data_IF_577742928966
#
_entry.id   IF_577742928966
#
_cell.length_a   1.000
_cell.length_b   1.000
_cell.length_c   1.000
_cell.angle_alpha   90.00
_cell.angle_beta   90.00
_cell.angle_gamma   90.00
#
_symmetry.space_group_name_H-M   'P 1'
#
loop_
_entity.id
_entity.type
_entity.pdbx_description
1 polymer ?
#
# COMPACT_ATOMS: atom_id res chain seq x y z
N UNK A 1 11.52 -109.53 -61.43
CA UNK A 1 9.58 -110.05 -61.65
C UNK A 1 8.84 -108.67 -61.09
N UNK A 2 8.42 -107.89 -62.52
CA UNK A 2 6.94 -106.65 -61.97
C UNK A 2 6.01 -107.41 -61.48
N UNK A 3 5.70 -107.25 -60.09
CA UNK A 3 4.09 -107.65 -59.82
C UNK A 3 4.20 -105.87 -59.40
N UNK A 4 3.03 -105.76 -60.13
CA UNK A 4 2.72 -103.83 -59.76
C UNK A 4 1.85 -103.54 -58.47
N UNK A 5 2.41 -102.57 -57.98
CA UNK A 5 1.53 -101.75 -57.38
C UNK A 5 -0.20 -102.07 -56.94
N UNK A 6 -0.64 -102.51 -56.44
CA UNK A 6 -1.76 -103.06 -55.68
C UNK A 6 -1.89 -102.42 -54.36
N UNK A 7 -2.48 -100.91 -54.92
CA UNK A 7 -2.78 -100.13 -53.73
C UNK A 7 -3.35 -100.39 -52.69
N UNK A 8 -2.92 -100.48 -51.67
CA UNK A 8 -3.08 -101.60 -50.19
C UNK A 8 -4.75 -101.06 -50.02
N UNK A 9 -4.86 -99.53 -49.84
CA UNK A 9 -6.16 -99.25 -49.85
C UNK A 9 -7.12 -98.91 -50.67
N UNK A 10 -8.13 -99.23 -50.38
CA UNK A 10 -9.39 -98.81 -51.49
C UNK A 10 -10.18 -98.08 -51.12
N UNK A 11 -10.48 -97.08 -52.39
CA UNK A 11 -10.50 -95.75 -52.21
C UNK A 11 -12.54 -95.45 -52.25
N UNK A 12 -13.14 -96.65 -52.43
CA UNK A 12 -14.38 -96.80 -52.26
C UNK A 12 -15.08 -95.61 -51.09
N UNK A 13 -16.26 -95.57 -51.25
CA UNK A 13 -16.70 -95.06 -49.97
C UNK A 13 -18.21 -96.05 -49.82
N UNK A 14 -18.05 -97.27 -50.07
CA UNK A 14 -19.11 -98.20 -49.69
C UNK A 14 -18.71 -99.05 -48.72
N UNK A 15 -19.52 -99.51 -48.07
CA UNK A 15 -19.65 -100.43 -46.40
C UNK A 15 -18.00 -101.49 -46.75
N UNK A 16 -18.45 -101.98 -47.84
CA UNK A 16 -16.73 -103.01 -48.11
C UNK A 16 -15.85 -102.94 -48.27
N UNK A 17 -15.65 -101.28 -48.67
CA UNK A 17 -14.25 -100.70 -49.28
C UNK A 17 -13.57 -100.17 -47.78
N UNK A 18 -15.25 -99.87 -46.93
CA UNK A 18 -14.81 -99.34 -45.30
C UNK A 18 -13.95 -100.61 -44.45
N UNK A 19 -15.02 -101.46 -44.68
CA UNK A 19 -14.76 -102.95 -43.84
C UNK A 19 -12.97 -103.81 -44.12
N UNK A 20 -12.81 -103.38 -45.63
CA UNK A 20 -11.48 -104.18 -45.94
C UNK A 20 -10.70 -102.67 -45.52
N UNK A 21 -10.37 -101.67 -45.51
CA UNK A 21 -9.46 -100.96 -45.07
C UNK A 21 -9.46 -101.20 -43.29
N UNK A 22 -10.56 -101.21 -42.85
CA UNK A 22 -10.40 -101.79 -41.39
C UNK A 22 -9.47 -103.24 -40.81
N UNK A 23 -10.10 -103.99 -41.95
CA UNK A 23 -9.27 -105.25 -41.56
C UNK A 23 -7.88 -105.09 -41.98
N UNK A 24 -7.33 -104.37 -42.76
CA UNK A 24 -5.88 -104.23 -43.40
C UNK A 24 -5.38 -103.04 -42.06
N UNK A 25 -5.67 -101.91 -42.07
CA UNK A 25 -5.45 -101.31 -40.37
C UNK A 25 -5.57 -102.41 -39.44
N UNK A 26 -6.11 -102.82 -39.17
CA UNK A 26 -6.19 -104.11 -37.30
C UNK A 26 -5.00 -105.49 -38.02
N UNK A 27 -4.89 -105.41 -39.24
CA UNK A 27 -3.62 -106.07 -39.43
C UNK A 27 -4.54 -108.06 -39.63
N UNK A 28 -5.56 -107.64 -39.68
CA UNK A 28 -6.69 -109.27 -40.51
C UNK A 28 -6.38 -109.47 -41.46
N UNK A 29 -6.31 -108.82 -42.93
CA UNK A 29 -6.18 -109.00 -44.10
C UNK A 29 -4.92 -108.22 -44.57
N UNK A 30 -4.44 -108.41 -45.65
CA UNK A 30 -2.82 -108.42 -46.43
C UNK A 30 -1.65 -108.90 -45.70
N UNK A 31 -0.51 -108.58 -45.94
CA UNK A 31 0.80 -109.15 -45.29
C UNK A 31 1.30 -107.93 -43.99
N UNK A 32 0.04 -107.42 -43.41
CA UNK A 32 0.68 -107.12 -41.77
C UNK A 32 1.53 -105.37 -41.89
N UNK A 33 2.09 -105.52 -43.14
CA UNK A 33 3.06 -104.18 -43.41
C UNK A 33 1.89 -103.05 -42.94
N UNK A 34 1.09 -102.82 -43.58
CA UNK A 34 -0.13 -101.90 -43.63
C UNK A 34 -0.85 -101.58 -41.94
N UNK A 35 -0.63 -102.44 -41.10
CA UNK A 35 -1.21 -102.23 -40.12
C UNK A 35 -1.09 -101.29 -39.34
N UNK A 36 -2.19 -100.38 -38.68
CA UNK A 36 -1.86 -98.91 -38.08
C UNK A 36 -1.29 -99.74 -36.44
N UNK A 37 -0.26 -98.99 -36.01
CA UNK A 37 0.55 -98.74 -34.95
C UNK A 37 0.26 -97.66 -33.60
N UNK A 38 -0.78 -98.44 -32.48
CA UNK A 38 -0.85 -97.90 -31.60
C UNK A 38 -0.43 -96.66 -30.56
N UNK A 39 -0.35 -95.31 -30.06
CA UNK A 39 0.39 -94.76 -29.50
C UNK A 39 1.28 -95.33 -28.09
N UNK A 40 0.31 -96.60 -27.28
CA UNK A 40 0.97 -97.61 -26.65
C UNK A 40 1.84 -98.59 -27.27
N UNK A 41 1.82 -98.91 -28.82
CA UNK A 41 2.60 -100.29 -29.10
C UNK A 41 3.73 -98.86 -29.81
N UNK A 42 4.39 -97.86 -29.60
CA UNK A 42 5.30 -96.85 -29.80
C UNK A 42 6.05 -96.76 -28.68
N UNK A 43 5.07 -96.82 -27.53
CA UNK A 43 5.95 -96.96 -26.20
C UNK A 43 6.38 -98.04 -25.63
N UNK A 44 5.72 -99.07 -25.65
CA UNK A 44 5.99 -100.17 -25.74
C UNK A 44 7.51 -100.59 -26.45
N UNK A 45 7.30 -100.53 -27.31
CA UNK A 45 8.37 -100.85 -28.60
C UNK A 45 10.00 -99.57 -28.41
N UNK A 46 9.12 -98.85 -27.19
CA UNK A 46 10.47 -97.25 -26.88
C UNK A 46 10.72 -96.89 -28.27
N UNK A 47 9.87 -96.29 -28.87
CA UNK A 47 10.39 -95.55 -30.11
C UNK A 47 9.65 -94.20 -29.83
N UNK A 48 8.73 -94.10 -28.62
CA UNK A 48 8.10 -92.77 -28.10
C UNK A 48 8.06 -92.66 -26.92
N UNK A 49 8.12 -91.42 -26.27
CA UNK A 49 7.70 -91.51 -25.18
C UNK A 49 6.21 -90.59 -24.75
N UNK A 50 5.77 -91.28 -23.96
CA UNK A 50 4.16 -90.95 -23.94
C UNK A 50 3.76 -89.33 -22.84
N UNK A 51 3.23 -87.98 -23.28
CA UNK A 51 3.13 -87.18 -22.42
C UNK A 51 1.91 -86.89 -22.28
N UNK A 52 0.95 -86.74 -21.57
CA UNK A 52 -0.17 -86.29 -21.37
C UNK A 52 -0.62 -85.07 -21.47
N UNK A 53 -1.21 -84.41 -22.45
CA UNK A 53 -1.39 -83.50 -22.69
C UNK A 53 -2.79 -82.79 -22.25
N UNK A 54 -2.65 -81.50 -21.86
CA UNK A 54 -3.82 -80.62 -21.32
C UNK A 54 -5.31 -81.72 -21.99
N UNK A 55 -6.47 -81.85 -21.60
CA UNK A 55 -7.68 -82.55 -21.74
C UNK A 55 -7.60 -83.97 -21.55
N UNK A 56 -6.31 -84.71 -21.08
CA UNK A 56 -6.16 -86.09 -21.14
C UNK A 56 -5.56 -86.68 -22.17
N UNK A 57 -5.41 -85.98 -23.19
CA UNK A 57 -4.56 -86.92 -24.90
C UNK A 57 -3.80 -86.80 -24.61
N UNK A 58 -3.14 -88.50 -24.74
CA UNK A 58 -1.61 -88.66 -24.74
C UNK A 58 -1.11 -88.39 -26.04
N UNK A 59 -0.58 -87.52 -26.00
CA UNK A 59 0.51 -87.08 -27.95
C UNK A 59 2.06 -88.05 -27.36
N UNK A 60 2.47 -88.42 -28.48
CA UNK A 60 3.55 -89.30 -29.02
C UNK A 60 5.05 -88.07 -28.90
N UNK A 61 6.00 -88.41 -28.26
CA UNK A 61 7.24 -87.38 -27.85
C UNK A 61 8.41 -87.90 -28.78
N UNK A 62 8.83 -87.74 -29.44
CA UNK A 62 10.00 -88.59 -29.95
C UNK A 62 10.73 -88.94 -29.35
N UNK A 63 11.14 -90.80 -28.97
CA UNK A 63 11.44 -91.29 -27.65
C UNK A 63 13.08 -91.15 -28.01
N UNK A 64 13.83 -90.06 -27.26
CA UNK A 64 15.10 -89.69 -26.54
C UNK A 64 14.87 -89.32 -24.97
N UNK A 65 15.34 -89.95 -24.45
CA UNK A 65 14.87 -89.99 -22.65
C UNK A 65 15.20 -88.51 -22.45
N UNK A 66 13.84 -88.51 -21.83
CA UNK A 66 13.71 -87.09 -21.25
C UNK A 66 14.30 -86.91 -19.83
N UNK A 67 15.75 -87.16 -19.84
CA UNK A 67 16.43 -86.85 -18.71
C UNK A 67 16.61 -85.63 -17.73
N UNK A 68 15.44 -85.26 -17.47
CA UNK A 68 14.66 -84.24 -16.57
C UNK A 68 14.33 -84.22 -15.24
N UNK A 69 14.12 -85.72 -14.85
CA UNK A 69 13.22 -86.28 -13.70
C UNK A 69 13.51 -87.72 -13.10
N UNK A 70 15.17 -88.14 -12.76
CA UNK A 70 15.71 -89.18 -12.38
C UNK A 70 16.41 -88.89 -11.18
N UNK A 71 15.82 -89.53 -9.99
CA UNK A 71 16.30 -88.48 -8.73
C UNK A 71 17.48 -88.98 -8.16
N UNK A 72 18.32 -90.59 -9.04
CA UNK A 72 19.50 -90.89 -8.86
C UNK A 72 20.48 -90.84 -9.89
N UNK A 73 19.85 -89.68 -11.12
CA UNK A 73 20.83 -89.08 -11.85
C UNK A 73 22.33 -88.17 -11.93
N UNK A 74 22.93 -88.12 -11.52
CA UNK A 74 24.21 -87.28 -11.57
C UNK A 74 23.84 -85.60 -11.67
N UNK A 75 24.51 -84.71 -11.12
CA UNK A 75 23.80 -83.03 -11.45
C UNK A 75 24.45 -82.68 -12.94
N UNK A 76 23.38 -82.27 -13.78
CA UNK A 76 23.97 -81.40 -15.29
C UNK A 76 24.91 -80.86 -14.85
N UNK A 77 25.64 -80.11 -15.67
CA UNK A 77 26.47 -79.66 -15.89
C UNK A 77 25.38 -78.11 -16.01
N UNK A 78 26.03 -76.87 -14.80
CA UNK A 78 24.85 -75.62 -15.34
C UNK A 78 25.23 -74.92 -16.75
N UNK A 79 23.32 -74.55 -17.71
CA UNK A 79 23.17 -73.64 -18.28
C UNK A 79 24.10 -72.21 -18.18
N UNK A 80 23.93 -71.55 -19.13
CA UNK A 80 24.14 -69.86 -19.31
C UNK A 80 22.94 -69.61 -18.19
N UNK A 81 23.08 -68.36 -17.32
CA UNK A 81 21.55 -67.67 -17.18
C UNK A 81 21.68 -66.90 -17.95
N UNK A 82 19.78 -66.39 -18.16
CA UNK A 82 19.40 -66.18 -19.71
C UNK A 82 18.41 -64.67 -18.54
N UNK A 83 18.37 -63.49 -19.57
CA UNK A 83 17.65 -62.86 -19.15
C UNK A 83 17.80 -61.75 -17.76
N UNK A 84 19.04 -61.44 -17.76
CA UNK A 84 19.65 -61.06 -16.42
C UNK A 84 19.54 -59.33 -16.78
N UNK A 85 18.49 -58.79 -15.67
CA UNK A 85 18.42 -57.82 -15.87
C UNK A 85 18.61 -56.81 -14.10
N UNK A 86 19.09 -55.86 -14.18
CA UNK A 86 19.69 -54.96 -13.03
C UNK A 86 18.79 -53.61 -12.99
N UNK A 87 18.24 -53.24 -12.01
CA UNK A 87 17.83 -52.22 -11.80
C UNK A 87 18.23 -51.50 -10.56
N UNK A 88 18.25 -50.16 -10.29
CA UNK A 88 18.97 -49.42 -9.44
C UNK A 88 17.73 -48.68 -8.95
N UNK A 89 17.42 -48.56 -6.84
CA UNK A 89 16.74 -47.73 -6.40
C UNK A 89 17.56 -46.51 -6.49
N UNK A 90 17.05 -46.06 -4.96
CA UNK A 90 17.62 -45.29 -4.35
C UNK A 90 19.05 -45.49 -3.12
N UNK A 91 18.68 -46.50 -2.68
CA UNK A 91 19.78 -47.34 -1.71
C UNK A 91 19.96 -48.66 -2.05
N UNK A 92 19.35 -49.52 -3.03
CA UNK A 92 19.27 -50.72 -3.22
C UNK A 92 19.66 -51.03 -5.29
N UNK A 93 20.25 -52.19 -5.52
CA UNK A 93 19.92 -52.53 -6.81
C UNK A 93 19.29 -53.89 -7.07
N UNK A 94 18.32 -53.79 -7.47
CA UNK A 94 17.22 -55.19 -7.84
C UNK A 94 17.98 -56.12 -8.99
N UNK A 95 18.41 -57.42 -8.88
CA UNK A 95 19.08 -58.50 -9.81
C UNK A 95 18.08 -59.19 -9.96
N UNK A 96 17.16 -59.47 -11.26
CA UNK A 96 16.64 -60.50 -11.70
C UNK A 96 16.95 -61.35 -13.40
N UNK A 97 16.65 -62.40 -13.16
CA UNK A 97 17.10 -63.65 -14.42
C UNK A 97 15.79 -64.72 -13.73
N UNK A 98 16.16 -65.29 -15.50
CA UNK A 98 15.16 -66.57 -15.55
C UNK A 98 15.88 -68.23 -14.74
N UNK A 99 14.66 -68.73 -14.50
CA UNK A 99 14.96 -69.92 -14.21
C UNK A 99 15.61 -70.74 -14.52
N UNK A 100 15.97 -71.51 -13.73
CA UNK A 100 17.66 -72.63 -14.70
C UNK A 100 17.10 -73.76 -15.19
N UNK A 101 17.39 -74.03 -15.89
CA UNK A 101 16.69 -74.94 -16.84
C UNK A 101 17.59 -76.09 -17.22
N UNK A 102 18.20 -76.68 -16.03
CA UNK A 102 19.14 -77.67 -15.89
C UNK A 102 18.98 -78.89 -14.46
N UNK A 103 19.51 -79.91 -14.35
CA UNK A 103 19.15 -80.62 -13.30
C UNK A 103 20.05 -80.41 -12.14
N UNK A 104 19.61 -80.44 -11.15
CA UNK A 104 20.57 -80.04 -9.75
C UNK A 104 20.42 -78.68 -9.33
N UNK A 105 20.09 -77.82 -9.74
CA UNK A 105 20.49 -76.48 -9.43
C UNK A 105 20.78 -76.06 -7.80
N UNK A 106 21.76 -75.38 -7.63
CA UNK A 106 22.13 -75.48 -5.92
C UNK A 106 21.92 -73.90 -6.09
N UNK A 107 22.40 -73.23 -6.20
CA UNK A 107 22.20 -71.48 -5.92
C UNK A 107 23.06 -70.90 -7.30
N UNK A 108 22.68 -69.57 -7.05
CA UNK A 108 23.05 -68.80 -8.34
C UNK A 108 24.13 -67.67 -7.87
N UNK A 109 25.24 -67.71 -8.03
CA UNK A 109 26.49 -66.94 -7.60
C UNK A 109 26.06 -65.52 -8.16
N UNK A 110 26.39 -64.21 -7.07
CA UNK A 110 26.34 -62.88 -7.81
C UNK A 110 27.73 -62.57 -7.52
N UNK A 111 28.47 -62.01 -8.80
CA UNK A 111 29.46 -61.37 -8.34
C UNK A 111 29.08 -59.55 -9.08
N UNK A 112 29.93 -58.67 -8.44
CA UNK A 112 30.28 -56.91 -8.73
C UNK A 112 31.31 -56.75 -8.87
N UNK A 113 31.34 -55.59 -9.84
CA UNK A 113 32.75 -54.98 -9.82
C UNK A 113 32.26 -53.62 -10.01
N UNK A 114 33.27 -52.12 -9.69
CA UNK A 114 32.92 -51.46 -10.07
C UNK A 114 32.90 -50.71 -11.99
N UNK A 115 34.35 -51.52 -12.17
CA UNK A 115 34.78 -51.66 -13.90
C UNK A 115 33.84 -52.72 -14.47
N UNK A 116 33.59 -53.02 -15.80
CA UNK A 116 33.36 -53.54 -16.68
C UNK A 116 34.19 -54.80 -16.77
N UNK A 117 34.45 -55.63 -15.77
CA UNK A 117 36.16 -56.41 -15.82
C UNK A 117 35.91 -57.63 -14.76
N UNK A 118 35.10 -58.82 -15.69
CA UNK A 118 34.81 -59.82 -14.91
C UNK A 118 35.70 -60.29 -14.04
N UNK A 119 37.16 -60.18 -14.63
CA UNK A 119 38.38 -60.80 -14.13
C UNK A 119 38.50 -60.51 -12.70
N UNK A 120 38.11 -58.93 -12.33
CA UNK A 120 38.33 -58.54 -10.88
C UNK A 120 36.78 -58.71 -10.04
N UNK A 121 35.67 -59.37 -10.97
CA UNK A 121 34.89 -59.25 -10.14
C UNK A 121 34.57 -59.96 -9.11
N UNK A 122 34.30 -59.96 -7.81
CA UNK A 122 33.95 -60.37 -6.53
C UNK A 122 32.55 -60.65 -6.11
N UNK A 123 32.73 -62.04 -5.36
CA UNK A 123 31.52 -62.72 -4.87
C UNK A 123 30.94 -61.88 -4.03
N UNK A 124 29.73 -61.40 -4.47
CA UNK A 124 28.70 -60.16 -3.50
C UNK A 124 27.58 -60.96 -2.71
N UNK A 125 27.35 -62.22 -3.58
CA UNK A 125 25.88 -62.92 -2.65
C UNK A 125 25.70 -64.09 -3.77
N UNK A 126 24.98 -64.98 -2.71
CA UNK A 126 24.04 -66.24 -3.66
C UNK A 126 22.97 -66.32 -3.22
N UNK A 127 21.97 -66.48 -4.07
CA UNK A 127 20.52 -67.10 -3.89
C UNK A 127 20.34 -67.97 -4.87
N UNK A 128 19.38 -68.74 -3.90
CA UNK A 128 18.31 -70.19 -4.56
C UNK A 128 17.61 -69.54 -5.26
N UNK A 129 17.07 -68.38 -5.04
CA UNK A 129 16.00 -67.36 -5.96
C UNK A 129 16.19 -66.99 -7.33
N UNK A 130 15.35 -66.60 -8.13
CA UNK A 130 15.80 -65.72 -8.88
C UNK A 130 15.35 -64.65 -9.01
N UNK A 131 16.11 -64.18 -7.82
CA UNK A 131 16.07 -62.39 -7.98
C UNK A 131 16.69 -62.19 -6.55
N UNK A 132 17.33 -60.91 -6.56
CA UNK A 132 17.96 -60.02 -5.38
C UNK A 132 18.44 -59.20 -5.13
N UNK A 133 17.99 -58.78 -4.07
CA UNK A 133 18.48 -57.16 -3.70
C UNK A 133 19.61 -56.85 -3.21
N UNK A 134 20.72 -56.01 -3.79
CA UNK A 134 21.85 -55.94 -3.15
C UNK A 134 21.58 -54.46 -2.38
N UNK A 135 21.56 -54.33 -1.40
CA UNK A 135 21.89 -53.11 -0.95
C UNK A 135 23.32 -52.55 -0.73
N UNK A 136 22.90 -50.94 -1.48
CA UNK A 136 24.23 -50.17 -2.14
C UNK A 136 23.61 -48.64 -1.33
N UNK A 137 24.85 -48.02 -1.24
CA UNK A 137 24.83 -46.45 -0.90
C UNK A 137 24.15 -45.81 -2.32
N UNK A 138 23.91 -44.66 -2.13
CA UNK A 138 22.86 -43.86 -2.93
C UNK A 138 24.15 -43.16 -4.37
N UNK A 139 24.39 -43.07 -5.03
CA UNK A 139 24.75 -42.95 -6.37
C UNK A 139 26.22 -44.25 -6.80
N UNK A 140 25.67 -44.90 -6.08
CA UNK A 140 26.25 -46.22 -6.89
C UNK A 140 26.70 -46.31 -8.14
N UNK A 141 27.33 -46.66 -8.54
CA UNK A 141 27.72 -47.13 -10.51
C UNK A 141 28.83 -48.33 -9.89
N UNK A 142 28.21 -49.76 -11.07
CA UNK A 142 29.13 -50.72 -10.90
C UNK A 142 28.30 -52.08 -11.84
N UNK A 143 29.38 -52.98 -12.03
CA UNK A 143 28.22 -53.60 -12.91
C UNK A 143 28.30 -55.57 -12.16
N UNK A 144 27.37 -55.94 -12.86
CA UNK A 144 27.13 -57.35 -12.36
C UNK A 144 27.37 -58.46 -12.98
N UNK A 145 27.84 -59.37 -12.61
CA UNK A 145 27.66 -60.80 -13.43
C UNK A 145 26.88 -62.08 -12.38
N UNK A 146 26.17 -62.97 -13.03
CA UNK A 146 25.62 -64.03 -12.21
C UNK A 146 26.23 -65.19 -12.83
N UNK A 147 25.91 -66.74 -12.30
CA UNK A 147 26.72 -67.92 -12.52
C UNK A 147 25.52 -68.78 -11.75
N UNK A 148 25.74 -69.87 -12.82
CA UNK A 148 24.44 -71.03 -11.70
C UNK A 148 25.44 -72.19 -11.41
N UNK A 149 25.39 -72.51 -10.41
CA UNK A 149 26.16 -73.70 -9.41
C UNK A 149 25.43 -74.89 -9.16
N UNK A 150 25.86 -75.96 -9.45
CA UNK A 150 24.72 -77.18 -8.94
C UNK A 150 25.33 -77.88 -7.89
N UNK A 151 24.60 -78.79 -7.66
CA UNK A 151 24.66 -79.44 -5.85
C UNK A 151 25.60 -80.45 -5.77
N UNK A 152 26.63 -80.35 -7.56
CA UNK A 152 27.75 -81.02 -6.85
C UNK A 152 28.94 -80.29 -6.72
N UNK A 153 28.28 -78.38 -6.33
CA UNK A 153 29.34 -77.40 -6.09
C UNK A 153 29.87 -77.24 -7.56
N UNK A 154 29.43 -77.35 -8.95
CA UNK A 154 30.55 -77.38 -9.79
C UNK A 154 29.59 -75.86 -10.72
N UNK A 155 30.57 -75.03 -10.91
CA UNK A 155 29.93 -73.94 -11.68
C UNK A 155 29.73 -73.69 -13.10
N UNK A 156 28.55 -73.32 -13.38
CA UNK A 156 28.87 -73.13 -14.78
C UNK A 156 28.85 -71.52 -15.64
N UNK A 157 28.97 -71.46 -16.86
CA UNK A 157 29.01 -69.87 -17.28
C UNK A 157 28.55 -68.56 -16.62
N UNK A 158 28.95 -67.69 -16.47
CA UNK A 158 28.71 -66.35 -16.35
C UNK A 158 27.54 -66.17 -17.50
N UNK A 159 26.47 -65.19 -16.62
CA UNK A 159 25.04 -64.68 -17.96
C UNK A 159 26.01 -63.95 -19.24
N UNK A 160 27.22 -63.22 -19.06
CA UNK A 160 27.60 -62.42 -20.22
C UNK A 160 29.14 -62.47 -19.81
N UNK A 161 29.94 -62.15 -20.72
CA UNK A 161 31.40 -61.73 -20.65
C UNK A 161 31.54 -60.29 -20.22
N UNK A 162 30.66 -59.29 -20.89
CA UNK A 162 30.30 -57.67 -20.24
C UNK A 162 29.03 -58.29 -19.47
N UNK A 163 29.62 -56.81 -18.09
CA UNK A 163 29.08 -57.18 -16.65
C UNK A 163 27.47 -56.26 -17.30
N UNK A 164 26.42 -56.26 -16.56
CA UNK A 164 25.03 -55.52 -16.81
C UNK A 164 25.19 -54.21 -15.64
N UNK A 165 25.70 -53.09 -16.20
CA UNK A 165 25.32 -51.73 -15.64
C UNK A 165 24.33 -51.69 -14.24
N UNK A 166 24.50 -51.25 -12.99
CA UNK A 166 23.63 -50.63 -12.28
C UNK A 166 24.19 -49.28 -11.86
N UNK A 167 22.96 -48.28 -11.89
CA UNK A 167 23.27 -47.39 -11.38
C UNK A 167 22.07 -46.65 -10.22
N UNK A 168 21.99 -46.43 -9.13
CA UNK A 168 21.42 -45.75 -8.17
C UNK A 168 21.44 -44.43 -8.70
N UNK A 169 20.15 -43.82 -7.91
CA UNK A 169 19.18 -42.60 -8.27
C UNK A 169 21.03 -41.66 -7.00
N UNK A 170 21.09 -40.31 -7.05
CA UNK A 170 21.91 -39.71 -6.10
C UNK A 170 21.27 -39.35 -4.75
N UNK A 171 21.89 -39.15 -3.66
CA UNK A 171 21.56 -38.60 -2.44
C UNK A 171 20.56 -37.32 -2.57
N UNK A 172 19.48 -38.05 -1.91
CA UNK A 172 18.57 -36.55 -1.46
C UNK A 172 19.03 -35.27 -0.70
N UNK A 173 20.13 -35.87 -0.03
CA UNK A 173 21.00 -34.74 0.48
C UNK A 173 21.79 -33.58 -0.09
N UNK A 174 22.35 -34.53 -1.10
CA UNK A 174 23.18 -33.81 -2.53
C UNK A 174 22.51 -33.13 -3.40
N UNK A 175 20.83 -33.23 -3.57
CA UNK A 175 20.35 -32.77 -4.59
C UNK A 175 20.37 -31.05 -3.37
N UNK A 176 19.57 -31.29 -2.17
CA UNK A 176 19.38 -30.33 -1.15
C UNK A 176 20.10 -29.50 -1.11
N UNK A 177 21.63 -29.85 -1.12
CA UNK A 177 22.78 -28.83 -1.07
C UNK A 177 22.86 -28.54 -2.66
N UNK A 178 22.78 -29.10 -4.07
CA UNK A 178 22.84 -28.30 -5.02
C UNK A 178 21.94 -26.95 -5.28
N UNK A 179 20.53 -27.55 -4.26
CA UNK A 179 19.42 -26.79 -4.98
C UNK A 179 19.83 -24.93 -3.80
N UNK A 180 20.38 -25.44 -2.50
CA UNK A 180 21.02 -24.28 -1.75
C UNK A 180 22.00 -23.51 -2.08
N UNK A 181 23.12 -24.44 -2.90
CA UNK A 181 24.08 -23.40 -3.82
C UNK A 181 23.88 -23.02 -4.97
N UNK A 182 22.56 -23.11 -5.95
CA UNK A 182 22.29 -22.49 -6.71
C UNK A 182 21.16 -21.15 -6.64
N UNK A 183 20.51 -21.57 -5.46
CA UNK A 183 19.56 -20.30 -4.93
C UNK A 183 20.95 -19.12 -4.35
N UNK A 184 21.67 -19.64 -3.83
CA UNK A 184 22.77 -18.48 -3.12
C UNK A 184 23.83 -17.84 -4.31
N UNK A 185 23.75 -18.59 -4.83
CA UNK A 185 25.15 -18.17 -6.25
C UNK A 185 24.23 -17.86 -7.46
N UNK A 186 22.83 -17.63 -6.95
CA UNK A 186 21.59 -16.83 -8.20
C UNK A 186 21.90 -15.54 -8.18
N UNK A 187 22.56 -14.36 -9.53
CA UNK A 187 22.32 -13.22 -9.80
C UNK A 187 21.09 -12.80 -9.29
N UNK A 188 19.65 -12.98 -9.80
CA UNK A 188 18.67 -12.23 -9.15
C UNK A 188 18.86 -11.96 -7.96
N UNK A 189 18.95 -12.86 -7.05
CA UNK A 189 19.37 -12.90 -5.46
C UNK A 189 20.26 -11.58 -5.16
N UNK A 190 21.67 -12.01 -5.80
CA UNK A 190 22.47 -10.78 -5.76
C UNK A 190 22.10 -9.36 -6.55
N UNK A 191 21.05 -9.43 -7.67
CA UNK A 191 20.40 -8.33 -7.80
C UNK A 191 19.22 -7.54 -7.32
N UNK A 192 18.86 -8.04 -6.56
CA UNK A 192 17.59 -8.06 -5.42
C UNK A 192 18.56 -7.65 -4.31
N UNK A 193 19.75 -7.91 -3.91
CA UNK A 193 20.60 -8.02 -2.70
C UNK A 193 20.54 -5.98 -2.81
N UNK A 194 21.20 -6.06 -3.97
CA UNK A 194 22.14 -4.93 -4.31
C UNK A 194 21.19 -3.81 -4.66
N UNK A 195 20.15 -4.03 -5.01
CA UNK A 195 18.72 -3.18 -5.16
C UNK A 195 18.46 -2.25 -3.44
N UNK A 196 18.42 -3.01 -3.05
CA UNK A 196 17.67 -3.20 -1.81
C UNK A 196 19.07 -2.39 -0.78
N UNK A 197 19.98 -2.67 -0.91
CA UNK A 197 21.28 -2.15 -0.34
C UNK A 197 21.38 -0.26 -1.06
N UNK A 198 21.26 -0.07 -2.08
CA UNK A 198 20.39 1.29 -2.80
C UNK A 198 19.80 1.86 -2.55
N UNK A 199 18.76 1.01 -2.58
CA UNK A 199 16.86 1.97 -1.67
C UNK A 199 17.16 2.25 -0.10
N UNK A 200 18.19 1.52 0.57
CA UNK A 200 18.23 1.98 1.94
C UNK A 200 19.53 3.18 1.96
N UNK A 201 20.54 3.19 1.49
CA UNK A 201 21.26 4.41 0.53
C UNK A 201 20.35 5.90 0.50
N UNK A 202 19.63 5.65 -0.58
CA UNK A 202 18.75 6.66 -0.79
C UNK A 202 18.09 7.33 -0.10
N UNK A 203 17.40 6.17 0.72
CA UNK A 203 16.17 6.63 1.92
C UNK A 203 16.78 7.43 2.81
N UNK A 204 18.53 7.16 3.29
CA UNK A 204 19.52 7.59 4.17
C UNK A 204 19.76 8.91 3.33
N UNK A 205 19.84 9.06 2.39
CA UNK A 205 20.12 10.20 1.56
C UNK A 205 18.82 11.30 1.50
N UNK A 206 17.60 11.03 1.60
CA UNK A 206 16.89 11.76 1.18
C UNK A 206 16.53 12.04 2.86
N UNK A 207 16.58 11.71 3.71
CA UNK A 207 15.98 11.59 5.39
C UNK A 207 17.04 12.87 5.58
N UNK A 208 18.40 13.04 5.31
CA UNK A 208 19.17 13.77 5.40
C UNK A 208 18.95 15.05 4.49
N UNK A 209 18.58 14.99 3.15
CA UNK A 209 17.87 15.93 2.38
C UNK A 209 16.55 16.67 3.34
N UNK A 210 15.87 15.60 3.87
CA UNK A 210 15.02 16.68 4.62
C UNK A 210 15.21 17.17 5.88
N UNK A 211 16.09 16.57 7.04
CA UNK A 211 16.70 17.44 7.84
C UNK A 211 17.52 18.41 7.77
N UNK A 212 17.95 18.72 6.69
CA UNK A 212 18.64 19.90 5.75
C UNK A 212 17.37 21.10 5.57
N UNK A 213 16.26 20.67 4.40
CA UNK A 213 14.95 21.49 4.33
C UNK A 213 14.68 21.82 5.72
N UNK A 214 14.45 21.68 6.70
CA UNK A 214 13.77 21.38 7.93
C UNK A 214 14.86 22.42 8.81
N UNK A 215 15.88 22.25 8.51
CA UNK A 215 17.13 23.22 9.46
C UNK A 215 17.08 24.72 8.75
N UNK A 216 17.34 24.64 7.63
CA UNK A 216 17.35 25.70 6.42
C UNK A 216 16.23 26.75 6.39
N UNK A 217 14.96 25.54 6.56
CA UNK A 217 13.43 26.24 6.53
C UNK A 217 13.62 27.05 7.66
N UNK A 218 13.71 26.65 9.05
CA UNK A 218 14.02 27.00 10.14
C UNK A 218 14.79 28.23 10.54
N UNK A 219 16.36 28.74 9.73
CA UNK A 219 17.10 29.39 9.74
C UNK A 219 16.74 30.40 8.50
N UNK A 220 16.50 30.51 7.18
CA UNK A 220 15.78 31.34 6.62
C UNK A 220 14.64 31.95 7.26
N UNK A 221 13.76 31.25 8.17
CA UNK A 221 12.76 31.92 9.41
C UNK A 221 13.18 33.20 10.06
N UNK A 222 14.23 32.44 10.91
CA UNK A 222 15.28 33.71 11.44
C UNK A 222 15.39 34.16 10.43
N UNK A 223 16.41 34.18 9.65
CA UNK A 223 17.31 34.82 9.04
C UNK A 223 15.89 36.20 8.43
N UNK A 224 14.80 36.33 8.15
CA UNK A 224 13.59 36.94 7.88
C UNK A 224 13.87 37.90 9.13
N UNK A 225 14.09 37.89 10.09
CA UNK A 225 14.41 39.06 10.84
C UNK A 225 15.69 39.80 11.32
N UNK A 226 16.53 39.53 10.10
CA UNK A 226 17.98 39.75 9.23
C UNK A 226 18.12 41.32 9.65
N UNK A 227 17.27 41.90 9.26
CA UNK A 227 17.76 43.79 9.48
C UNK A 227 17.92 44.01 10.77
N UNK A 228 19.03 43.14 11.62
CA UNK A 228 19.11 43.97 13.12
C UNK A 228 20.15 44.72 12.85
N UNK A 229 20.03 46.12 12.99
CA UNK A 229 21.27 46.88 13.22
C UNK A 229 21.70 46.40 15.04
N UNK A 230 22.71 45.98 15.67
CA UNK A 230 22.90 46.15 16.89
C UNK A 230 24.32 46.49 17.11
N UNK A 231 24.34 47.48 17.80
CA UNK A 231 25.13 48.30 19.01
C UNK A 231 25.22 48.32 20.21
N UNK A 232 26.38 47.75 20.74
CA UNK A 232 26.15 48.15 22.27
C UNK A 232 24.90 47.93 23.09
N UNK A 233 24.30 46.59 22.39
CA UNK A 233 23.67 46.01 23.44
C UNK A 233 22.10 46.61 23.24
N UNK A 234 22.05 47.97 21.82
CA UNK A 234 20.63 48.26 21.35
C UNK A 234 20.70 47.76 20.04
N UNK A 235 18.93 46.92 20.04
CA UNK A 235 18.59 46.30 18.83
C UNK A 235 17.58 47.06 18.44
N UNK A 236 17.72 47.32 16.65
CA UNK A 236 16.52 48.10 16.09
C UNK A 236 16.70 47.24 15.05
N UNK A 237 15.43 46.83 14.32
CA UNK A 237 14.92 45.85 13.22
C UNK A 237 13.91 45.90 12.69
N UNK A 238 13.55 45.30 11.81
CA UNK A 238 12.38 45.38 10.91
C UNK A 238 12.19 44.12 10.06
N UNK A 239 11.16 43.56 10.36
CA UNK A 239 10.31 42.00 10.10
C UNK A 239 9.34 42.18 9.32
N UNK A 240 9.61 41.65 7.81
CA UNK A 240 8.71 41.65 7.20
C UNK A 240 7.88 40.37 7.00
N UNK A 241 6.74 39.97 7.15
CA UNK A 241 6.04 38.63 6.69
C UNK A 241 4.77 38.91 5.78
N UNK A 242 5.01 37.34 4.71
CA UNK A 242 4.14 37.49 4.05
C UNK A 242 3.61 36.10 3.54
N UNK A 243 2.19 35.72 4.00
CA UNK A 243 2.23 34.43 3.96
C UNK A 243 0.50 33.78 3.93
N UNK A 244 0.40 33.12 4.90
CA UNK A 244 -1.37 32.87 5.01
C UNK A 244 -1.40 32.63 6.61
N UNK A 245 -2.75 33.55 7.64
CA UNK A 245 -2.84 32.67 8.71
C UNK A 245 -2.84 31.31 8.84
N UNK A 246 -3.79 30.91 9.97
CA UNK A 246 -4.03 29.50 10.08
C UNK A 246 -5.71 28.99 9.72
N UNK A 247 -6.67 30.12 9.15
CA UNK A 247 -7.50 30.22 8.57
C UNK A 247 -7.04 29.89 7.18
N UNK A 248 -6.00 29.94 6.43
CA UNK A 248 -5.72 30.05 5.19
C UNK A 248 -5.86 31.64 4.56
N UNK A 249 -5.82 32.23 5.41
CA UNK A 249 -6.22 33.95 4.48
C UNK A 249 -4.95 34.78 4.10
N UNK A 250 -4.65 35.36 2.82
CA UNK A 250 -2.91 36.40 2.71
C UNK A 250 -2.69 36.87 4.20
N UNK A 251 -1.42 36.80 4.75
CA UNK A 251 -1.02 37.74 6.08
C UNK A 251 0.16 38.58 5.05
N UNK A 252 -0.17 39.73 5.16
CA UNK A 252 1.12 40.91 4.79
C UNK A 252 1.49 41.70 5.83
N UNK A 253 2.49 41.98 6.65
CA UNK A 253 2.94 42.23 8.20
C UNK A 253 4.21 42.89 8.01
N UNK A 254 4.37 44.43 7.93
CA UNK A 254 5.50 44.82 8.54
C UNK A 254 5.63 45.07 9.82
N UNK A 255 6.55 44.74 10.52
CA UNK A 255 6.96 45.22 12.24
C UNK A 255 8.25 45.80 12.08
N UNK A 256 8.30 46.60 12.94
CA UNK A 256 9.19 47.81 13.42
C UNK A 256 9.60 47.84 14.76
N UNK A 257 10.63 47.30 15.24
CA UNK A 257 11.22 47.13 16.59
C UNK A 257 12.56 48.27 16.44
N UNK A 258 12.14 49.46 17.13
CA UNK A 258 13.03 50.75 17.33
C UNK A 258 12.40 51.44 18.86
N UNK A 259 13.30 52.11 19.05
CA UNK A 259 13.00 53.42 19.71
C UNK A 259 12.26 54.52 19.52
N UNK A 260 13.06 55.09 18.33
CA UNK A 260 12.80 55.92 17.59
C UNK A 260 12.86 55.17 15.93
N UNK A 261 11.86 56.05 15.11
CA UNK A 261 11.07 56.09 13.49
C UNK A 261 10.88 57.06 12.92
N UNK A 262 11.66 57.51 11.95
CA UNK A 262 11.51 58.74 11.45
C UNK A 262 10.79 58.44 9.57
N UNK A 263 9.94 58.78 9.40
CA UNK A 263 9.98 58.99 7.74
C UNK A 263 10.40 60.06 7.01
N UNK A 264 11.05 60.27 6.68
CA UNK A 264 11.86 61.21 6.03
C UNK A 264 11.79 60.83 3.72
N UNK A 265 11.73 62.15 3.30
CA UNK A 265 12.38 62.49 1.94
C UNK A 265 14.10 62.88 1.57
N UNK A 266 14.60 61.89 1.40
CA UNK A 266 16.20 62.07 1.27
C UNK A 266 16.32 62.92 0.23
N UNK A 267 15.50 62.91 -1.02
CA UNK A 267 15.88 63.89 -2.17
C UNK A 267 15.26 65.61 -2.06
N UNK A 268 14.79 65.92 -0.56
CA UNK A 268 14.19 67.12 -0.39
C UNK A 268 13.92 67.40 1.10
N UNK A 269 15.58 67.61 1.59
CA UNK A 269 16.40 68.21 2.49
C UNK A 269 15.79 69.69 2.53
N UNK A 270 15.43 70.02 3.93
CA UNK A 270 15.19 71.44 3.98
C UNK A 270 15.79 72.54 3.72
N UNK A 271 16.18 73.64 3.36
CA UNK A 271 17.16 75.16 3.20
C UNK A 271 18.09 75.08 4.37
N UNK A 272 18.19 74.17 5.96
CA UNK A 272 18.98 73.92 6.98
C UNK A 272 19.54 72.91 6.97
N UNK A 273 19.31 71.86 6.04
CA UNK A 273 20.10 70.14 6.00
C UNK A 273 18.85 69.40 6.76
N UNK A 274 18.17 69.71 7.33
CA UNK A 274 17.31 69.00 8.19
C UNK A 274 16.38 68.12 7.61
N UNK A 275 16.24 67.02 7.79
CA UNK A 275 14.75 66.74 6.91
C UNK A 275 13.92 66.83 7.38
N UNK A 276 12.73 67.48 7.46
CA UNK A 276 11.73 66.93 7.81
C UNK A 276 10.98 65.53 7.97
N UNK A 277 10.25 64.76 9.27
CA UNK A 277 9.79 63.71 9.11
C UNK A 277 8.27 63.76 8.92
N UNK A 278 7.42 63.77 7.90
CA UNK A 278 6.18 63.61 8.09
C UNK A 278 5.59 62.70 9.08
N UNK A 279 6.15 61.88 9.31
CA UNK A 279 5.84 60.79 10.87
C UNK A 279 6.84 60.41 11.14
N UNK A 280 6.78 60.81 12.91
CA UNK A 280 7.98 60.18 13.52
C UNK A 280 7.38 59.44 15.22
N UNK A 281 7.71 58.53 15.34
CA UNK A 281 7.72 57.85 16.82
C UNK A 281 8.18 58.20 17.65
N UNK A 282 8.88 58.88 18.52
CA UNK A 282 9.45 58.72 19.90
C UNK A 282 8.69 59.04 20.77
N UNK A 283 9.00 58.20 22.04
CA UNK A 283 8.53 58.47 23.50
C UNK A 283 6.83 58.04 23.74
N UNK A 284 6.49 57.15 22.46
CA UNK A 284 5.38 56.30 22.77
C UNK A 284 3.96 57.37 21.85
N UNK A 285 4.56 58.29 21.61
CA UNK A 285 4.08 59.55 21.00
C UNK A 285 4.09 59.10 19.69
N UNK A 286 3.21 59.36 18.80
CA UNK A 286 3.16 59.48 17.14
C UNK A 286 2.85 60.81 16.93
N UNK A 287 3.98 61.59 16.15
CA UNK A 287 3.82 62.97 15.44
C UNK A 287 3.92 63.35 13.74
N UNK A 288 2.57 63.62 13.69
CA UNK A 288 2.50 64.03 12.33
C UNK A 288 2.23 65.33 12.16
N UNK A 289 3.14 66.02 10.92
CA UNK A 289 3.29 67.47 10.66
C UNK A 289 1.90 67.43 9.90
N UNK A 290 1.42 66.91 9.24
CA UNK A 290 0.15 67.35 8.40
C UNK A 290 -0.46 66.08 8.01
N UNK A 291 -1.81 65.97 8.01
CA UNK A 291 -2.08 64.65 7.79
C UNK A 291 -3.78 64.62 7.17
N UNK A 292 -4.02 63.88 5.85
CA UNK A 292 -4.98 63.90 5.37
C UNK A 292 -6.22 62.89 5.82
N UNK A 293 -7.21 62.98 6.68
CA UNK A 293 -7.68 61.43 7.49
C UNK A 293 -9.33 61.61 6.99
N UNK A 294 -9.56 60.31 6.15
CA UNK A 294 -11.13 60.48 5.70
C UNK A 294 -11.86 60.23 6.88
N UNK A 295 -11.58 58.97 7.57
CA UNK A 295 -12.09 58.91 8.82
C UNK A 295 -11.38 58.55 9.94
N UNK A 296 -11.40 59.15 11.07
CA UNK A 296 -10.63 58.83 12.38
C UNK A 296 -11.70 58.25 13.66
N UNK A 297 -11.37 57.44 14.41
CA UNK A 297 -11.96 57.30 15.76
C UNK A 297 -10.75 58.23 16.63
N UNK A 298 -11.33 58.76 17.46
CA UNK A 298 -10.17 59.27 18.18
C UNK A 298 -10.98 59.18 19.98
N UNK A 299 -9.93 58.82 21.04
CA UNK A 299 -11.12 58.23 21.97
C UNK A 299 -11.04 59.94 23.08
N UNK A 300 -10.21 60.60 23.13
CA UNK A 300 -9.90 62.15 23.56
C UNK A 300 -8.98 62.47 22.41
N UNK A 301 -9.15 64.16 21.87
CA UNK A 301 -8.74 65.06 21.18
C UNK A 301 -8.24 66.54 21.87
N UNK A 302 -7.49 66.74 21.97
CA UNK A 302 -6.45 67.52 23.11
C UNK A 302 -6.16 68.37 21.40
N UNK A 303 -6.72 69.52 21.15
CA UNK A 303 -6.18 70.22 19.91
C UNK A 303 -6.19 71.71 20.73
N UNK A 304 -5.93 72.65 20.15
CA UNK A 304 -5.56 74.35 20.72
C UNK A 304 -7.03 74.65 19.52
N UNK A 305 -7.21 74.17 18.55
CA UNK A 305 -7.82 75.03 17.80
C UNK A 305 -9.01 73.65 16.61
N UNK A 306 -10.40 73.40 16.54
CA UNK A 306 -10.94 72.75 16.06
C UNK A 306 -11.60 73.10 14.58
N UNK A 307 -10.85 73.94 12.82
CA UNK A 307 -12.22 74.03 12.07
C UNK A 307 -12.30 73.13 11.97
N UNK A 308 -13.83 73.10 11.28
CA UNK A 308 -14.93 71.69 10.54
C UNK A 308 -16.01 72.56 10.70
N UNK A 309 -16.45 71.91 9.49
CA UNK A 309 -17.97 72.11 8.93
C UNK A 309 -19.12 71.72 9.93
N UNK A 310 -19.05 70.98 11.27
CA UNK A 310 -20.49 70.74 11.64
C UNK A 310 -19.45 70.05 12.68
N UNK A 311 -19.50 70.63 14.05
CA UNK A 311 -19.12 69.39 15.46
C UNK A 311 -20.94 68.90 16.13
N UNK A 312 -20.81 67.71 15.92
CA UNK A 312 -21.72 67.03 17.18
C UNK A 312 -20.98 66.22 18.32
N UNK A 313 -21.33 67.26 19.00
CA UNK A 313 -21.18 66.62 20.52
C UNK A 313 -22.69 65.83 21.26
N UNK A 314 -21.78 64.49 21.69
CA UNK A 314 -23.16 63.94 21.97
C UNK A 314 -23.94 63.92 23.15
N UNK A 315 -23.36 64.47 24.38
CA UNK A 315 -23.59 64.91 25.68
C UNK A 315 -23.55 66.60 25.41
N UNK A 316 -22.61 67.15 25.69
CA UNK A 316 -22.22 68.44 25.70
C UNK A 316 -20.93 69.55 25.29
N UNK A 317 -21.49 70.27 25.03
CA UNK A 317 -19.82 71.31 24.38
C UNK A 317 -19.78 72.18 25.82
N UNK A 318 -18.62 72.38 26.65
CA UNK A 318 -18.17 73.45 27.79
C UNK A 318 -17.77 74.00 27.02
N UNK A 319 -17.84 75.22 26.81
CA UNK A 319 -17.10 76.63 26.43
C UNK A 319 -17.63 78.12 27.22
N UNK A 320 -16.36 78.46 27.66
CA UNK A 320 -16.76 80.02 28.03
C UNK A 320 -17.19 80.74 27.21
N UNK A 321 -17.32 80.64 26.14
CA UNK A 321 -18.54 81.28 25.20
C UNK A 321 -18.95 80.90 23.95
N UNK A 322 -20.26 80.86 23.42
CA UNK A 322 -20.82 80.20 22.32
C UNK A 322 -21.38 81.24 21.70
N UNK A 323 -20.52 81.47 20.50
CA UNK A 323 -21.30 82.16 19.36
C UNK A 323 -21.22 81.22 18.32
N UNK A 324 -22.62 81.87 18.51
CA UNK A 324 -23.94 80.73 17.29
C UNK A 324 -25.13 81.58 16.59
N UNK A 325 -24.73 81.57 15.42
CA UNK A 325 -25.71 82.29 14.37
C UNK A 325 -27.79 81.63 15.07
N UNK A 326 -28.10 80.83 15.65
CA UNK A 326 -28.84 79.84 16.17
C UNK A 326 -28.54 78.72 17.53
N UNK A 327 -29.20 79.52 19.10
CA UNK A 327 -29.18 78.74 19.77
C UNK A 327 -30.73 77.29 19.79
N UNK A 328 -30.42 76.48 19.91
CA UNK A 328 -31.92 75.44 19.87
C UNK A 328 -31.79 74.38 20.95
N UNK A 329 -32.34 74.97 22.20
CA UNK A 329 -32.40 74.06 23.34
C UNK A 329 -34.14 73.46 23.64
N UNK A 330 -35.01 72.48 22.54
CA UNK A 330 -36.65 72.60 22.83
C UNK A 330 -36.73 73.69 22.81
N UNK A 331 -37.98 74.01 23.88
CA UNK A 331 -38.15 75.40 24.03
C UNK A 331 -37.58 76.58 23.96
N UNK A 332 -36.78 76.65 24.45
CA UNK A 332 -35.82 77.99 24.56
C UNK A 332 -34.76 78.35 23.37
N UNK A 333 -34.83 79.13 22.74
CA UNK A 333 -34.21 79.13 21.37
C UNK A 333 -33.89 81.14 21.61
N UNK A 334 -32.61 80.66 20.22
CA UNK A 334 -32.24 82.28 20.04
C UNK A 334 -32.05 82.11 18.81
N UNK A 335 -32.33 83.03 17.93
CA UNK A 335 -32.24 83.29 16.87
C UNK A 335 -31.32 84.48 15.80
N UNK A 336 -30.87 84.18 14.77
CA UNK A 336 -29.55 85.45 14.05
C UNK A 336 -30.43 86.95 14.57
N UNK A 337 -31.53 87.59 14.86
CA UNK A 337 -31.90 88.70 15.09
C UNK A 337 -31.25 89.26 16.61
N UNK A 338 -31.21 87.96 17.55
CA UNK A 338 -30.88 88.26 18.79
C UNK A 338 -32.56 88.11 19.65
N UNK A 339 -33.13 87.80 19.08
CA UNK A 339 -34.63 87.30 19.93
C UNK A 339 -34.56 85.92 20.26
N UNK A 340 -34.94 86.04 22.06
CA UNK A 340 -34.37 85.02 22.89
C UNK A 340 -36.34 84.38 23.02
N UNK A 341 -36.16 83.11 23.04
CA UNK A 341 -37.96 82.72 23.19
C UNK A 341 -37.94 81.62 24.21
N UNK A 342 -38.78 81.14 25.11
CA UNK A 342 -38.69 80.16 26.25
C UNK A 342 -40.60 79.54 25.00
N UNK A 343 -40.70 78.69 24.32
CA UNK A 343 -42.19 78.32 23.93
C UNK A 343 -43.02 79.54 23.45
N UNK A 344 -44.08 79.49 23.75
CA UNK A 344 -45.00 80.88 23.48
C UNK A 344 -45.38 81.17 24.72
N UNK A 345 -44.58 80.95 25.94
CA UNK A 345 -45.07 81.87 27.22
C UNK A 345 -44.07 83.07 27.39
N UNK A 346 -42.43 82.76 26.76
CA UNK A 346 -41.63 83.68 27.00
C UNK A 346 -41.04 84.38 25.90
N UNK A 347 -40.72 85.56 26.10
CA UNK A 347 -39.57 85.93 24.54
C UNK A 347 -39.29 87.55 25.14
N UNK A 348 -37.95 87.71 24.42
CA UNK A 348 -37.65 89.23 24.37
C UNK A 348 -37.11 89.28 22.81
N UNK A 349 -37.79 90.24 22.27
CA UNK A 349 -37.01 90.57 20.81
C UNK A 349 -36.05 91.15 20.66
N UNK A 350 -35.68 91.48 19.47
CA UNK A 350 -33.84 91.98 19.58
C UNK A 350 -34.08 93.39 19.80
N UNK A 351 -35.57 94.46 20.02
CA UNK A 351 -35.75 95.39 20.47
C UNK A 351 -35.64 95.79 22.12
N UNK A 352 -35.73 94.60 22.68
CA UNK A 352 -35.71 94.54 24.45
C UNK A 352 -36.87 94.88 24.93
N UNK A 353 -38.24 94.42 24.02
CA UNK A 353 -39.39 93.60 24.21
C UNK A 353 -39.64 92.77 25.22
N UNK A 354 -40.06 92.84 26.40
CA UNK A 354 -40.18 91.55 27.06
C UNK A 354 -42.05 91.04 26.81
N UNK A 355 -42.16 90.05 27.11
CA UNK A 355 -43.60 89.10 27.31
C UNK A 355 -43.51 88.19 28.14
N UNK A 356 -44.48 87.76 28.72
CA UNK A 356 -44.68 86.36 29.57
C UNK A 356 -46.29 86.41 29.39
N UNK A 357 -46.93 85.04 27.97
CA UNK A 357 -47.72 84.77 28.57
C UNK A 357 -49.03 85.38 28.05
N UNK A 358 -48.71 86.73 27.10
CA UNK A 358 -49.37 88.03 26.55
C UNK A 358 -50.06 88.41 27.94
N UNK A 359 -49.37 88.71 29.30
CA UNK A 359 -50.19 88.80 30.68
C UNK A 359 -49.02 90.35 31.06
N UNK A 360 -48.39 89.74 31.15
CA UNK A 360 -46.85 90.46 31.86
C UNK A 360 -46.16 91.29 30.60
N UNK A 361 -46.12 92.76 30.19
CA UNK A 361 -45.05 92.85 28.92
C UNK A 361 -44.43 94.00 29.24
N UNK A 362 -43.48 94.42 29.01
CA UNK A 362 -42.40 95.78 29.09
C UNK A 362 -42.01 95.62 27.52
N UNK A 363 -42.37 97.14 27.31
CA UNK A 363 -41.83 97.63 26.18
C UNK A 363 -40.07 98.41 26.05
N UNK A 364 -39.93 98.59 25.23
CA UNK A 364 -38.51 99.22 24.86
C UNK A 364 -38.59 100.66 25.46
N UNK A 365 -39.36 101.43 26.17
CA UNK A 365 -39.92 102.57 26.10
C UNK A 365 -40.05 102.73 27.81
N UNK A 366 -39.86 101.02 28.70
CA UNK A 366 -39.95 100.66 29.75
C UNK A 366 -41.39 100.98 30.61
N UNK A 367 -42.49 101.29 29.95
CA UNK A 367 -43.78 100.79 30.20
C UNK A 367 -44.27 99.35 30.37
N UNK A 368 -44.90 99.16 31.41
CA UNK A 368 -44.72 98.04 32.22
C UNK A 368 -46.21 97.23 32.11
N UNK A 369 -46.95 96.25 31.70
CA UNK A 369 -48.44 96.04 31.73
C UNK A 369 -48.34 94.53 32.13
N UNK A 370 -49.58 94.66 33.36
CA UNK A 370 -49.96 93.23 33.82
C UNK A 370 -51.27 93.13 33.72
N UNK A 371 -51.87 92.44 32.73
CA UNK A 371 -53.19 92.83 32.44
C UNK A 371 -53.56 90.71 32.09
N UNK A 372 -54.88 90.69 32.63
CA UNK A 372 -55.62 89.51 32.70
C UNK A 372 -55.37 89.13 31.09
N UNK A 373 -55.62 87.47 30.90
CA UNK A 373 -55.18 87.66 29.37
C UNK A 373 -56.63 87.29 29.05
N UNK A 374 -57.86 87.68 29.26
CA UNK A 374 -59.48 87.63 28.56
C UNK A 374 -60.22 89.03 29.27
N UNK A 375 -59.16 89.58 30.25
CA UNK A 375 -60.36 91.34 30.52
C UNK A 375 -59.15 92.41 30.77
N UNK A 376 -60.01 93.56 30.77
CA UNK A 376 -58.92 94.61 30.93
C UNK A 376 -58.36 94.76 32.53
N UNK A 377 -58.72 93.79 33.24
CA UNK A 377 -58.20 94.20 34.40
C UNK A 377 -57.00 93.95 35.14
N UNK A 378 -56.35 94.81 35.20
CA UNK A 378 -54.93 94.29 35.41
C UNK A 378 -53.94 95.94 36.36
N UNK A 379 -52.76 96.08 36.05
CA UNK A 379 -52.15 97.15 36.57
C UNK A 379 -51.14 97.73 35.35
N UNK A 380 -51.30 98.99 35.00
CA UNK A 380 -49.96 100.01 33.65
C UNK A 380 -49.12 100.49 34.72
N UNK A 381 -47.86 100.71 34.12
CA UNK A 381 -46.71 101.75 34.26
C UNK A 381 -46.94 102.52 32.91
N UNK A 382 -47.09 103.27 32.92
CA UNK A 382 -46.36 104.42 31.90
C UNK A 382 -45.33 105.51 31.87
N UNK A 383 -44.71 104.74 32.88
CA UNK A 383 -43.22 105.54 33.01
C UNK A 383 -43.19 106.52 34.35
N UNK A 384 -44.62 107.04 34.32
CA UNK A 384 -45.06 108.10 35.63
C UNK A 384 -45.89 107.40 36.70
N UNK A 385 -47.27 107.14 36.10
CA UNK A 385 -48.17 106.81 37.06
C UNK A 385 -47.97 105.06 37.15
N UNK A 386 -48.70 104.37 38.45
CA UNK A 386 -48.94 103.27 38.01
C UNK A 386 -50.73 103.50 38.21
N UNK A 387 -51.37 102.54 37.73
CA UNK A 387 -52.66 102.41 37.38
C UNK A 387 -53.38 101.22 37.02
N UNK A 388 -54.67 100.85 38.30
CA UNK A 388 -55.61 99.79 38.35
C UNK A 388 -56.45 99.90 37.81
N UNK A 389 -56.49 99.36 36.65
CA UNK A 389 -57.99 98.88 35.73
C UNK A 389 -58.82 97.97 36.22
N UNK A 390 -60.07 98.01 36.38
CA UNK A 390 -61.07 97.24 36.28
C UNK A 390 -61.41 96.44 34.89
N UNK A 391 -62.38 95.49 34.91
CA UNK A 391 -62.40 94.79 33.99
C UNK A 391 -63.28 95.45 32.72
N UNK A 392 -63.92 96.80 33.06
CA UNK A 392 -64.48 97.91 32.46
C UNK A 392 -63.30 99.01 31.53
N UNK A 393 -61.98 98.16 31.57
CA UNK A 393 -61.26 99.42 31.75
C UNK A 393 -60.70 101.05 31.88
N UNK A 394 -61.51 100.98 33.06
CA UNK A 394 -61.83 102.21 34.05
C UNK A 394 -60.54 102.24 35.37
N UNK A 395 -60.10 103.34 35.44
CA UNK A 395 -59.27 103.37 36.64
C UNK A 395 -59.62 103.22 37.74
N UNK A 396 -59.66 102.21 38.69
CA UNK A 396 -60.11 101.93 39.82
C UNK A 396 -58.80 102.97 41.08
N UNK A 397 -57.83 102.80 40.47
CA UNK A 397 -56.81 103.11 41.66
C UNK A 397 -55.58 103.73 40.59
N UNK A 398 -54.89 105.17 41.08
CA UNK A 398 -53.99 105.50 40.45
C UNK A 398 -52.55 106.28 41.10
N UNK A 399 -51.52 105.66 41.02
CA UNK A 399 -50.73 106.19 42.40
C UNK A 399 -49.69 106.49 41.58
N UNK A 400 -48.89 107.92 42.02
CA UNK A 400 -48.19 108.73 41.04
C UNK A 400 -47.94 109.82 40.73
N UNK A 401 -47.42 111.15 40.56
CA UNK A 401 -47.65 112.32 40.89
C UNK A 401 -48.13 112.50 39.64
N UNK A 402 -49.21 113.23 39.76
CA UNK A 402 -50.42 114.16 38.92
C UNK A 402 -49.46 115.28 38.43
N UNK A 403 -49.18 115.32 37.43
CA UNK A 403 -48.83 116.64 36.68
C UNK A 403 -49.97 118.07 36.77
#
# INVERSE_FOLDING_TARGET
MSSKNKKTFRAGRDQAAVAENIEILTGQRGNGLDRAITLRDLGNLKLADLRQGAGGVYQPIPGGGNDMDDPGAPPQMPTQPQNFQVNGGFAAVLLEWDMPTYRGHSLTEIYRNPEDNLANAVLVATSAATVYGDPVDPGFVGYYWIRFVNTAGVPGPYNAAAGTLAKTNPDVDAIVDLINNEINDSPLIGELGGKVDDNAAAIVETNQKVQQIDTKGGQAFQAMWDAKASASGISAGIGIVAGKDASGNPISQVAISANQFFVFDPNNPTNTGAYLSPFAIEGNKTVITEAAIQQATIKILNAQTIIADQVKAGISISSPTITSANLRNGPFTVDPNGNLKIGAAFSVDANGNLQITNRFRVDNNGNVTIRNSTSNLGLVWDGARIIVYDESASPCAVMGKKL
#
